data_IF_050081549446
#
_entry.id   IF_050081549446
#
_cell.length_a   1.000
_cell.length_b   1.000
_cell.length_c   1.000
_cell.angle_alpha   90.00
_cell.angle_beta   90.00
_cell.angle_gamma   90.00
#
_symmetry.space_group_name_H-M   'P 1'
#
loop_
_entity.id
_entity.type
_entity.pdbx_description
1 polymer ?
#
# COMPACT_ATOMS: atom_id res chain seq x y z
N UNK A 1 -15.07 22.49 34.88
CA UNK A 1 -14.30 24.03 34.04
C UNK A 1 -12.98 23.65 34.24
N UNK A 2 -12.59 24.45 36.15
CA UNK A 2 -11.39 24.11 36.90
C UNK A 2 -10.75 23.01 36.18
N UNK A 3 -10.49 21.59 36.14
CA UNK A 3 -9.76 20.66 35.65
C UNK A 3 -9.16 21.01 34.40
N UNK A 4 -10.02 21.38 33.46
CA UNK A 4 -9.17 21.39 32.04
C UNK A 4 -8.46 23.07 31.86
N UNK A 5 -8.87 23.70 32.15
CA UNK A 5 -8.06 24.83 32.54
C UNK A 5 -6.59 24.68 33.56
N UNK A 6 -6.85 23.77 34.54
CA UNK A 6 -5.19 23.11 34.69
C UNK A 6 -4.57 22.42 33.86
N UNK A 7 -5.41 21.66 32.96
CA UNK A 7 -4.31 20.99 31.80
C UNK A 7 -4.45 22.00 30.51
N UNK A 8 -4.94 23.40 30.63
CA UNK A 8 -4.19 24.22 29.67
C UNK A 8 -3.34 25.06 29.70
N UNK A 9 -3.21 25.11 30.99
CA UNK A 9 -1.68 26.03 31.60
C UNK A 9 -0.33 25.01 31.42
N UNK A 10 0.50 25.67 30.61
CA UNK A 10 1.32 24.51 29.99
C UNK A 10 2.21 23.76 31.35
N UNK A 11 2.18 24.67 32.36
CA UNK A 11 3.26 23.78 33.67
C UNK A 11 2.55 23.97 34.61
N UNK A 12 1.46 23.88 34.99
CA UNK A 12 0.73 23.63 36.12
C UNK A 12 0.50 22.59 36.70
N UNK A 13 0.80 21.22 35.63
CA UNK A 13 0.40 19.79 36.08
C UNK A 13 2.54 19.64 36.60
N UNK A 14 3.65 20.15 36.17
CA UNK A 14 4.74 20.25 36.84
C UNK A 14 5.14 21.35 37.85
N UNK A 15 4.34 21.67 37.87
CA UNK A 15 4.15 22.78 39.68
C UNK A 15 3.86 21.87 40.72
N UNK A 16 2.72 21.14 40.42
CA UNK A 16 1.64 20.10 41.02
C UNK A 16 2.76 18.98 41.45
N UNK A 17 3.61 18.70 40.82
CA UNK A 17 4.37 17.46 40.40
C UNK A 17 5.65 17.51 41.66
N UNK A 18 6.46 18.95 41.77
CA UNK A 18 7.39 19.82 42.76
C UNK A 18 6.97 19.34 43.93
N UNK A 19 5.74 20.36 43.81
CA UNK A 19 5.16 20.03 45.39
C UNK A 19 5.41 18.72 46.26
N UNK A 20 5.45 17.40 45.61
CA UNK A 20 6.14 16.44 46.24
C UNK A 20 6.96 16.45 47.02
N UNK A 21 7.97 17.70 46.47
CA UNK A 21 9.53 17.78 47.62
C UNK A 21 8.66 18.71 48.43
N UNK A 22 7.84 19.02 48.70
CA UNK A 22 7.26 19.67 50.27
C UNK A 22 7.37 18.90 51.26
N UNK A 23 7.91 19.34 52.61
CA UNK A 23 7.79 18.68 53.80
C UNK A 23 6.48 18.51 54.70
N UNK A 24 5.66 19.22 54.11
CA UNK A 24 3.89 19.56 54.54
C UNK A 24 3.35 18.14 54.15
N UNK A 25 2.83 17.22 54.59
CA UNK A 25 2.30 16.67 54.60
C UNK A 25 1.18 16.15 53.68
N UNK A 26 0.36 17.29 54.40
CA UNK A 26 -0.98 17.80 53.46
C UNK A 26 -1.01 18.43 52.35
N UNK A 27 0.48 18.60 52.11
CA UNK A 27 0.59 19.38 50.38
C UNK A 27 0.79 17.69 49.53
N UNK A 28 1.91 17.50 49.94
CA UNK A 28 2.10 15.91 49.22
C UNK A 28 0.77 15.20 49.14
N UNK A 29 0.06 15.03 50.18
CA UNK A 29 -1.62 14.03 49.81
C UNK A 29 -2.42 15.27 48.85
N UNK A 30 -2.27 16.38 48.98
CA UNK A 30 -3.24 16.95 48.13
C UNK A 30 -2.76 16.86 46.62
N UNK A 31 -1.17 17.06 46.34
CA UNK A 31 -0.95 16.67 45.16
C UNK A 31 -0.61 15.27 44.39
N UNK A 32 -0.84 14.51 45.31
CA UNK A 32 -0.86 13.09 45.05
C UNK A 32 -2.36 12.66 43.86
N UNK A 33 -3.04 13.40 45.20
CA UNK A 33 -4.43 13.32 44.95
C UNK A 33 -4.98 13.66 43.54
N UNK A 34 -4.47 15.46 43.29
CA UNK A 34 -4.80 15.95 42.35
C UNK A 34 -3.71 15.31 41.27
N UNK A 35 -2.74 14.27 41.38
CA UNK A 35 -2.19 13.87 39.61
C UNK A 35 -2.61 12.73 39.92
N UNK A 36 -3.77 11.94 40.98
CA UNK A 36 -4.40 10.96 40.88
C UNK A 36 -5.49 11.04 39.91
N UNK A 37 -6.44 11.83 40.12
CA UNK A 37 -7.51 12.60 39.78
C UNK A 37 -7.32 13.12 38.13
N UNK A 38 -5.65 13.05 38.16
CA UNK A 38 -5.32 13.69 36.04
C UNK A 38 -5.24 12.59 35.53
N UNK A 39 -4.88 11.55 35.81
CA UNK A 39 -4.68 10.32 35.38
C UNK A 39 -6.60 9.92 34.62
N UNK A 40 -7.25 10.41 35.78
CA UNK A 40 -8.31 9.84 34.74
C UNK A 40 -9.42 10.73 33.68
N UNK A 41 -8.49 11.96 33.27
CA UNK A 41 -8.97 12.63 32.20
C UNK A 41 -8.08 12.55 31.17
N UNK A 42 -9.08 12.43 30.09
CA UNK A 42 -8.42 11.99 28.79
C UNK A 42 -7.31 13.13 28.10
N UNK A 43 -5.79 12.39 27.96
CA UNK A 43 -4.53 12.50 27.61
C UNK A 43 -4.05 13.48 28.64
N UNK A 44 -4.55 13.45 30.48
CA UNK A 44 -4.40 14.00 31.60
C UNK A 44 -3.05 12.93 31.90
N UNK A 45 -3.48 11.78 31.64
CA UNK A 45 -2.30 10.75 32.31
C UNK A 45 -0.90 10.70 31.40
N UNK A 46 -0.40 11.05 30.30
CA UNK A 46 0.55 11.57 29.72
C UNK A 46 1.42 12.40 30.17
N UNK A 47 0.11 13.36 30.44
CA UNK A 47 0.97 14.86 30.72
C UNK A 47 1.10 14.41 32.47
N UNK A 48 0.75 13.57 33.23
CA UNK A 48 1.02 13.16 34.91
C UNK A 48 2.69 12.27 34.33
N UNK A 49 2.28 11.82 33.39
CA UNK A 49 4.21 10.67 33.22
C UNK A 49 5.30 11.62 33.08
N UNK A 50 4.77 12.93 32.18
CA UNK A 50 5.91 13.97 31.25
C UNK A 50 6.14 14.95 32.90
N UNK A 51 5.01 14.90 33.34
CA UNK A 51 5.28 15.93 35.17
C UNK A 51 6.26 14.90 35.73
N UNK A 52 5.95 13.78 36.15
CA UNK A 52 7.09 13.32 36.84
C UNK A 52 8.52 13.21 35.96
N UNK A 53 8.88 12.85 34.69
CA UNK A 53 9.90 13.03 34.13
C UNK A 53 10.91 14.56 34.42
N UNK A 54 9.98 15.52 34.68
CA UNK A 54 10.37 16.66 34.78
C UNK A 54 10.32 16.66 36.51
N UNK A 55 9.78 15.99 37.40
CA UNK A 55 9.92 16.19 38.72
C UNK A 55 11.24 15.61 39.01
N UNK A 56 11.74 14.53 38.43
CA UNK A 56 12.83 13.31 38.12
C UNK A 56 14.17 14.39 38.37
N UNK A 57 14.34 15.43 37.20
CA UNK A 57 15.47 16.41 36.97
C UNK A 57 15.08 17.41 37.93
N UNK A 58 14.64 17.88 38.62
CA UNK A 58 13.87 18.83 39.30
C UNK A 58 14.28 18.29 40.82
N UNK A 59 14.09 17.44 41.24
CA UNK A 59 14.73 16.90 42.56
C UNK A 59 16.02 15.96 42.48
N UNK A 60 16.78 15.68 41.48
CA UNK A 60 17.87 15.53 41.02
C UNK A 60 17.92 13.83 41.45
N UNK A 61 16.76 12.85 40.80
CA UNK A 61 16.69 11.55 41.06
C UNK A 61 16.91 10.82 40.11
N UNK A 62 17.48 9.58 40.34
CA UNK A 62 17.96 8.83 39.59
C UNK A 62 16.74 8.31 38.53
N UNK A 63 15.59 7.81 38.94
CA UNK A 63 14.40 7.09 39.16
C UNK A 63 13.22 8.18 39.01
N UNK A 64 12.09 8.14 38.16
CA UNK A 64 11.14 9.54 38.63
C UNK A 64 10.06 8.99 39.42
N UNK A 65 9.89 7.96 39.91
CA UNK A 65 9.07 7.45 40.90
C UNK A 65 9.79 7.12 42.49
N UNK A 66 11.38 7.79 42.44
CA UNK A 66 12.18 7.34 43.58
C UNK A 66 11.66 8.14 44.63
N UNK A 67 10.96 9.65 44.96
CA UNK A 67 10.43 10.29 45.98
C UNK A 67 9.33 9.40 46.33
N UNK A 68 8.38 9.30 45.88
CA UNK A 68 7.15 8.20 45.97
C UNK A 68 7.51 7.20 46.59
N UNK A 69 8.44 6.27 46.15
CA UNK A 69 8.65 4.96 47.00
C UNK A 69 9.09 5.26 48.19
N UNK A 70 10.01 6.09 48.65
CA UNK A 70 11.05 6.84 49.58
C UNK A 70 10.01 7.09 50.79
N UNK A 71 8.97 8.53 50.39
CA UNK A 71 8.01 8.37 51.31
C UNK A 71 6.87 7.37 51.57
N UNK A 72 6.62 6.22 50.50
CA UNK A 72 6.01 5.01 51.15
C UNK A 72 6.24 3.97 52.52
N UNK A 73 7.89 4.32 51.85
CA UNK A 73 8.46 3.25 52.85
C UNK A 73 8.95 4.00 54.29
N UNK A 74 8.99 5.31 54.46
CA UNK A 74 9.29 6.16 55.50
C UNK A 74 8.50 6.24 56.78
N UNK A 75 9.18 5.86 57.62
CA UNK A 75 8.94 5.20 59.25
C UNK A 75 9.27 5.80 60.30
N UNK A 76 9.95 6.98 60.33
CA UNK A 76 10.89 7.51 61.22
C UNK A 76 10.27 9.02 60.89
N UNK A 77 10.25 9.58 62.08
CA UNK A 77 9.54 10.96 62.52
C UNK A 77 8.40 11.29 62.37
N UNK A 78 7.61 12.14 62.17
CA UNK A 78 6.62 12.58 61.82
C UNK A 78 5.72 11.89 60.67
N UNK A 79 6.45 11.32 60.12
CA UNK A 79 5.53 9.96 59.09
C UNK A 79 5.32 8.88 58.98
N UNK A 80 6.02 8.34 60.70
CA UNK A 80 5.99 6.97 60.81
C UNK A 80 4.51 6.49 61.29
N UNK A 81 3.37 7.55 61.70
CA UNK A 81 1.85 6.96 61.65
C UNK A 81 1.10 7.65 60.64
N UNK A 82 1.65 8.43 59.43
CA UNK A 82 0.95 8.75 58.79
C UNK A 82 0.68 8.40 57.16
N UNK A 83 -0.59 7.57 57.98
CA UNK A 83 -1.21 6.15 56.99
C UNK A 83 -1.80 6.72 56.10
N UNK A 84 -2.49 8.47 56.04
CA UNK A 84 -2.94 9.12 54.91
C UNK A 84 -2.20 9.33 53.76
N UNK A 85 -0.88 9.78 53.90
CA UNK A 85 -0.44 9.73 52.97
C UNK A 85 0.79 8.31 51.90
N UNK A 86 0.55 7.26 52.72
CA UNK A 86 0.96 6.05 52.28
C UNK A 86 -0.26 5.75 50.99
N UNK A 87 -1.69 6.13 52.02
CA UNK A 87 -2.72 5.72 51.27
C UNK A 87 -2.87 6.48 49.82
N UNK A 88 -2.50 7.85 50.36
CA UNK A 88 -2.30 8.58 48.94
C UNK A 88 -1.33 8.32 47.59
N UNK A 89 -0.34 7.80 47.86
CA UNK A 89 0.46 7.25 47.31
C UNK A 89 0.31 6.41 46.38
N UNK A 90 -0.41 4.66 47.37
CA UNK A 90 -0.97 3.55 46.80
C UNK A 90 -2.03 3.91 45.79
N UNK A 91 -3.24 5.12 45.99
CA UNK A 91 -4.28 5.30 45.57
C UNK A 91 -3.99 6.40 44.12
N UNK A 92 -2.77 6.97 44.08
CA UNK A 92 -1.73 7.53 43.16
C UNK A 92 -1.00 6.25 42.40
N UNK A 93 -0.36 5.49 42.70
CA UNK A 93 0.49 4.07 41.94
C UNK A 93 -1.18 3.31 41.25
N UNK A 94 -1.99 3.20 42.00
CA UNK A 94 -2.86 2.33 41.30
C UNK A 94 -3.61 3.30 40.06
N UNK A 95 -3.96 4.85 39.96
CA UNK A 95 -4.20 5.17 39.28
C UNK A 95 -3.36 5.67 37.92
N UNK A 96 -2.15 5.92 38.29
CA UNK A 96 -1.14 5.71 37.20
C UNK A 96 -1.04 4.29 36.36
N UNK A 97 -0.93 3.39 37.40
CA UNK A 97 -1.01 2.10 36.25
C UNK A 97 -2.12 1.61 35.25
N UNK A 98 -3.31 2.13 36.13
CA UNK A 98 -4.50 1.44 35.41
C UNK A 98 -5.07 2.26 34.20
N UNK A 99 -4.98 3.84 34.56
CA UNK A 99 -5.56 4.75 33.41
C UNK A 99 -5.05 4.88 32.56
N UNK A 100 -5.29 6.17 31.33
CA UNK A 100 -4.57 6.74 30.68
C UNK A 100 -4.53 5.16 29.34
N UNK A 101 -3.07 4.60 28.65
CA UNK A 101 -2.29 3.66 27.94
C UNK A 101 -2.82 1.93 28.77
N UNK A 102 -2.81 2.24 30.47
CA UNK A 102 -2.77 1.27 30.75
C UNK A 102 -4.55 0.17 31.01
N UNK A 103 -4.95 1.68 30.83
CA UNK A 103 -6.87 0.54 30.79
C UNK A 103 -6.90 -0.69 29.08
N UNK A 104 -5.94 -0.32 28.29
CA UNK A 104 -5.78 -1.43 26.87
C UNK A 104 -5.04 -1.74 27.09
N UNK A 105 -3.62 -1.89 27.20
CA UNK A 105 -2.57 -2.24 27.02
C UNK A 105 -2.10 -2.69 28.55
N UNK A 106 -1.71 -4.18 27.56
CA UNK A 106 -1.06 -4.62 29.10
C UNK A 106 0.44 -4.63 29.17
N UNK A 107 0.95 -4.49 28.17
CA UNK A 107 2.53 -4.26 27.98
C UNK A 107 2.74 -3.02 28.58
N UNK A 108 2.32 -1.57 28.55
CA UNK A 108 2.44 -0.58 29.11
C UNK A 108 2.08 -0.67 30.63
N UNK A 109 0.89 -1.45 31.21
CA UNK A 109 0.64 -2.06 32.51
C UNK A 109 2.36 -2.61 33.50
N UNK A 110 2.70 -3.75 32.58
CA UNK A 110 3.34 -4.46 32.44
C UNK A 110 4.88 -3.58 32.91
N UNK A 111 5.44 -2.55 31.73
CA UNK A 111 6.28 -1.97 32.14
C UNK A 111 6.56 -1.62 33.29
N UNK A 112 5.33 -0.57 33.16
CA UNK A 112 5.37 0.26 33.99
C UNK A 112 5.47 0.02 35.72
N UNK A 113 4.97 -1.06 35.48
CA UNK A 113 5.00 -2.35 36.84
C UNK A 113 6.08 -1.98 37.14
N UNK A 114 6.68 -3.03 36.23
CA UNK A 114 8.09 -3.14 36.45
C UNK A 114 9.29 -1.96 37.21
N UNK A 115 8.99 -0.36 36.56
CA UNK A 115 9.18 0.24 37.50
C UNK A 115 9.37 -0.18 38.92
N UNK A 116 8.00 0.57 39.04
CA UNK A 116 7.61 0.09 40.53
C UNK A 116 8.30 -0.55 41.42
N UNK A 117 8.27 -2.06 40.83
CA UNK A 117 9.17 -3.32 41.48
C UNK A 117 10.50 -3.17 41.61
N UNK A 118 11.26 -2.65 40.15
CA UNK A 118 13.09 -2.54 40.48
C UNK A 118 12.83 -0.88 41.60
N UNK A 119 12.14 -0.14 42.19
CA UNK A 119 11.86 0.34 43.07
C UNK A 119 12.07 -0.16 44.71
N UNK A 120 11.35 -1.34 44.40
CA UNK A 120 11.63 -2.30 45.62
C UNK A 120 9.77 -1.64 45.98
N UNK A 121 8.86 -2.00 45.38
CA UNK A 121 7.58 -1.79 46.06
C UNK A 121 7.39 -2.84 47.30
N UNK A 122 7.48 -4.05 46.19
CA UNK A 122 7.15 -5.00 46.94
C UNK A 122 7.11 -5.80 48.68
N UNK A 123 8.29 -5.44 49.06
CA UNK A 123 8.76 -5.47 50.55
C UNK A 123 8.02 -4.60 51.28
N UNK A 124 8.18 -3.08 50.82
CA UNK A 124 6.97 -2.22 51.38
C UNK A 124 5.95 -2.46 51.44
N UNK A 125 4.84 -3.15 50.15
CA UNK A 125 3.60 -3.34 50.40
C UNK A 125 3.20 -4.45 51.67
N UNK A 126 4.44 -5.51 51.57
CA UNK A 126 4.49 -6.29 53.04
C UNK A 126 4.42 -5.38 54.26
N UNK A 127 5.17 -4.81 54.74
CA UNK A 127 5.27 -4.13 55.68
C UNK A 127 4.06 -3.01 55.40
N UNK A 128 3.31 -2.31 54.73
CA UNK A 128 2.23 -1.55 54.81
C UNK A 128 1.05 -2.60 55.35
N UNK A 129 0.79 -3.58 55.53
CA UNK A 129 -0.12 -4.37 55.79
C UNK A 129 0.24 -4.41 56.89
N UNK A 130 0.56 -4.40 57.81
CA UNK A 130 0.78 -4.04 59.39
C UNK A 130 0.06 -2.80 60.31
N UNK A 131 -0.08 -2.19 59.03
CA UNK A 131 -0.85 -0.57 59.75
C UNK A 131 -2.46 -1.00 59.77
N UNK A 132 -2.66 -1.94 59.55
CA UNK A 132 -4.17 -2.40 59.93
C UNK A 132 -5.13 -1.19 59.50
N UNK A 133 -5.14 -0.54 58.73
CA UNK A 133 -5.90 0.08 57.67
C UNK A 133 -6.69 -0.09 56.68
N UNK A 134 -7.97 -0.21 56.71
CA UNK A 134 -8.77 -0.94 55.62
C UNK A 134 -9.05 -0.07 54.21
N UNK A 135 -9.06 0.96 54.45
CA UNK A 135 -8.31 1.98 53.00
C UNK A 135 -7.33 1.47 52.20
N UNK A 136 -6.61 1.95 53.19
CA UNK A 136 -5.12 1.49 52.43
C UNK A 136 -5.48 -0.24 51.85
N UNK A 137 -5.38 -1.53 52.85
CA UNK A 137 -5.66 -2.35 52.34
C UNK A 137 -6.00 -2.64 51.26
N UNK A 138 -7.34 -2.09 50.79
CA UNK A 138 -7.68 -1.84 49.92
C UNK A 138 -7.13 -1.53 48.42
N UNK A 139 -6.29 -0.79 48.96
CA UNK A 139 -5.75 -0.36 47.62
C UNK A 139 -4.17 -1.44 47.19
N UNK A 140 -3.68 -1.69 48.34
CA UNK A 140 -3.05 -3.20 48.29
C UNK A 140 -3.26 -4.41 47.88
N UNK A 141 -5.13 -4.51 48.13
CA UNK A 141 -5.30 -5.84 47.16
C UNK A 141 -5.83 -5.56 46.37
N UNK A 142 -6.08 -4.20 45.47
CA UNK A 142 -6.29 -4.40 44.33
C UNK A 142 -5.15 -4.08 43.21
N UNK A 143 -3.77 -3.27 43.76
CA UNK A 143 -2.63 -3.61 43.20
C UNK A 143 -2.43 -4.51 43.07
N UNK A 144 -2.20 -5.80 43.67
CA UNK A 144 -2.05 -7.20 43.79
C UNK A 144 -3.02 -7.97 43.03
N UNK A 145 -4.11 -7.49 43.21
CA UNK A 145 -5.11 -8.32 42.18
C UNK A 145 -4.82 -8.08 40.56
N UNK A 146 -4.95 -6.58 40.49
CA UNK A 146 -4.58 -6.53 39.04
C UNK A 146 -3.46 -6.99 38.28
N UNK A 147 -2.44 -7.12 39.44
CA UNK A 147 -0.90 -7.88 38.78
C UNK A 147 -1.01 -9.37 39.17
N UNK A 148 -1.95 -9.74 39.59
CA UNK A 148 -1.94 -11.26 39.20
C UNK A 148 -2.35 -11.56 37.88
N UNK A 149 -3.64 -10.47 37.85
CA UNK A 149 -4.33 -10.53 36.71
C UNK A 149 -3.44 -10.16 35.04
N UNK A 150 -2.33 -9.39 35.53
CA UNK A 150 -1.14 -9.19 34.11
C UNK A 150 -0.97 -10.26 33.79
N UNK A 151 -0.33 -11.02 35.40
CA UNK A 151 0.77 -11.90 35.13
C UNK A 151 -0.29 -13.31 34.49
N UNK A 152 -1.23 -13.21 34.97
CA UNK A 152 -1.89 -14.44 34.29
C UNK A 152 -2.38 -13.87 32.91
N UNK A 153 -2.48 -12.90 32.01
CA UNK A 153 -2.77 -12.71 30.62
C UNK A 153 -1.43 -12.40 30.10
N UNK A 154 -0.60 -12.38 30.45
CA UNK A 154 1.13 -12.40 30.32
C UNK A 154 1.12 -14.20 30.01
N UNK A 155 1.31 -14.54 31.04
CA UNK A 155 1.15 -16.51 30.89
C UNK A 155 0.23 -16.87 29.98
N UNK A 156 -1.15 -16.56 29.64
CA UNK A 156 -1.76 -16.92 28.63
C UNK A 156 -1.15 -16.67 27.05
N UNK A 157 -0.51 -15.69 26.87
CA UNK A 157 0.24 -15.63 25.73
C UNK A 157 1.50 -16.36 25.41
N UNK A 158 1.39 -17.40 26.27
CA UNK A 158 2.84 -18.43 25.97
C UNK A 158 2.74 -19.66 26.68
N UNK A 159 1.11 -19.98 26.59
CA UNK A 159 0.63 -21.31 27.10
C UNK A 159 1.14 -21.67 28.22
N UNK A 160 1.25 -20.32 29.51
CA UNK A 160 2.09 -21.05 30.64
C UNK A 160 0.94 -20.34 31.78
N UNK A 161 0.83 -21.36 32.87
CA UNK A 161 0.40 -20.96 34.12
C UNK A 161 1.30 -19.54 34.55
N UNK A 162 2.49 -19.25 34.55
CA UNK A 162 3.16 -18.32 34.94
C UNK A 162 4.55 -18.07 34.56
N UNK A 163 4.81 -16.63 34.24
CA UNK A 163 6.33 -16.46 33.68
C UNK A 163 6.92 -15.98 34.75
N UNK A 164 8.06 -16.35 35.12
CA UNK A 164 9.37 -16.02 36.04
C UNK A 164 9.70 -15.00 35.04
N UNK A 165 9.89 -13.74 35.50
CA UNK A 165 10.09 -12.50 34.92
C UNK A 165 11.35 -12.47 35.92
N UNK A 166 11.60 -12.80 36.72
CA UNK A 166 13.22 -12.78 38.07
C UNK A 166 14.48 -13.80 36.78
N UNK A 167 14.00 -14.60 36.43
CA UNK A 167 15.28 -15.56 35.64
C UNK A 167 15.45 -15.12 34.46
N UNK A 168 16.76 -14.85 33.96
CA UNK A 168 17.45 -14.54 32.73
C UNK A 168 17.14 -16.23 31.93
N UNK A 169 17.18 -17.36 32.36
CA UNK A 169 17.02 -18.16 32.08
C UNK A 169 15.68 -18.82 31.25
N UNK A 170 15.18 -18.61 32.61
CA UNK A 170 13.21 -18.82 32.42
C UNK A 170 12.60 -17.95 31.32
N UNK A 171 12.97 -16.85 30.98
CA UNK A 171 12.74 -15.99 29.98
C UNK A 171 13.46 -16.01 28.74
N UNK A 172 14.71 -16.99 28.81
CA UNK A 172 15.39 -17.01 27.36
C UNK A 172 14.57 -18.11 26.60
N UNK A 173 13.97 -18.87 27.85
CA UNK A 173 13.95 -20.36 26.70
C UNK A 173 12.56 -20.38 27.02
N UNK A 174 11.59 -19.70 27.13
CA UNK A 174 10.55 -18.82 26.63
C UNK A 174 10.92 -18.15 25.39
N UNK A 175 11.24 -17.22 25.36
CA UNK A 175 11.91 -17.11 23.63
C UNK A 175 12.36 -17.81 23.01
N UNK A 176 13.31 -18.24 23.35
CA UNK A 176 13.46 -19.61 22.16
C UNK A 176 12.69 -20.03 21.82
N UNK A 177 11.66 -20.23 22.58
CA UNK A 177 10.37 -21.65 22.77
C UNK A 177 9.64 -21.05 21.40
N UNK A 178 9.39 -19.41 21.87
CA UNK A 178 8.17 -19.18 20.84
C UNK A 178 8.58 -18.52 19.52
N UNK A 179 10.22 -18.33 19.33
CA UNK A 179 10.90 -17.90 18.17
C UNK A 179 11.33 -18.99 17.21
N UNK A 180 10.55 -20.35 17.99
CA UNK A 180 12.08 -21.59 16.86
C UNK A 180 11.16 -21.91 15.88
N UNK A 181 10.02 -21.46 15.52
CA UNK A 181 9.52 -21.79 14.20
C UNK A 181 9.20 -20.51 13.13
N UNK A 182 9.75 -19.73 14.17
CA UNK A 182 9.30 -18.07 13.39
C UNK A 182 10.79 -18.05 12.13
N UNK A 183 10.23 -16.72 11.33
CA UNK A 183 11.76 -16.20 10.27
C UNK A 183 12.17 -15.39 11.45
N UNK A 184 12.11 -15.18 12.61
CA UNK A 184 12.25 -14.24 13.68
C UNK A 184 13.98 -15.26 14.21
N UNK A 185 13.95 -15.78 14.17
CA UNK A 185 14.50 -16.44 15.00
C UNK A 185 16.37 -16.78 14.74
N UNK A 186 16.41 -16.56 13.32
CA UNK A 186 17.52 -15.35 12.84
C UNK A 186 18.02 -14.38 12.94
N UNK A 187 16.65 -13.73 13.47
CA UNK A 187 17.46 -12.31 14.16
C UNK A 187 17.26 -12.66 15.05
N UNK A 188 16.73 -13.37 16.56
CA UNK A 188 17.43 -13.67 17.56
C UNK A 188 18.91 -13.85 17.90
N UNK A 189 19.25 -14.87 17.17
CA UNK A 189 20.45 -15.48 17.11
C UNK A 189 21.37 -14.13 17.01
N UNK A 190 21.43 -13.71 15.38
CA UNK A 190 22.30 -12.53 15.18
C UNK A 190 21.99 -10.77 16.57
N UNK A 191 21.18 -11.13 17.66
CA UNK A 191 21.09 -9.64 18.13
C UNK A 191 21.49 -10.44 19.87
N UNK A 192 21.84 -11.85 19.85
CA UNK A 192 22.34 -12.92 20.63
C UNK A 192 24.30 -12.43 20.52
N UNK A 193 24.33 -12.78 19.54
CA UNK A 193 25.57 -13.13 18.63
C UNK A 193 26.26 -11.24 18.94
N UNK A 194 25.47 -10.26 18.63
CA UNK A 194 25.83 -8.90 18.97
C UNK A 194 26.10 -8.44 20.36
N UNK A 195 25.22 -8.76 20.71
CA UNK A 195 24.98 -9.00 23.08
C UNK A 195 26.34 -9.24 23.27
N UNK A 196 26.75 -10.64 22.55
CA UNK A 196 27.66 -10.97 23.37
C UNK A 196 29.82 -10.72 22.94
N UNK A 197 29.11 -9.38 21.83
CA UNK A 197 30.32 -8.78 21.17
C UNK A 197 30.67 -7.34 21.96
N UNK A 198 29.29 -7.19 23.02
CA UNK A 198 29.54 -5.73 23.68
C UNK A 198 30.69 -5.99 25.12
N UNK A 199 31.51 -4.70 24.86
CA UNK A 199 32.06 -4.72 25.87
C UNK A 199 31.68 -5.08 27.37
N UNK A 200 32.71 -5.52 28.37
CA UNK A 200 32.05 -5.65 29.68
C UNK A 200 33.04 -5.12 30.82
N UNK A 201 33.43 -4.22 30.33
CA UNK A 201 34.23 -3.62 31.59
C UNK A 201 33.60 -2.85 32.34
N UNK A 202 33.81 -2.53 33.70
CA UNK A 202 32.78 -1.79 35.05
C UNK A 202 33.07 0.19 34.46
N UNK A 203 33.45 0.08 32.81
CA UNK A 203 33.25 1.77 33.02
C UNK A 203 31.48 2.16 32.40
N UNK A 204 31.43 3.54 33.11
CA UNK A 204 30.33 4.00 32.79
C UNK A 204 29.71 4.33 30.92
N UNK A 205 30.57 4.03 30.35
CA UNK A 205 29.66 3.72 28.85
C UNK A 205 29.56 2.82 28.38
N UNK A 206 30.24 1.49 28.86
CA UNK A 206 29.46 0.34 28.87
C UNK A 206 28.10 0.19 29.46
N UNK A 207 27.81 0.50 30.63
CA UNK A 207 26.63 0.39 31.11
C UNK A 207 25.38 1.17 30.48
N UNK A 208 26.02 2.66 29.95
CA UNK A 208 24.97 3.37 28.88
C UNK A 208 24.78 2.67 27.74
N UNK A 209 25.55 1.90 27.41
CA UNK A 209 25.26 0.82 25.87
C UNK A 209 24.31 -0.21 26.11
N UNK A 210 23.95 -0.84 27.28
CA UNK A 210 22.84 -1.66 27.72
C UNK A 210 21.68 -1.01 28.26
N UNK A 211 21.61 -0.05 28.23
CA UNK A 211 21.01 1.03 28.98
C UNK A 211 19.99 1.79 27.69
N UNK A 212 20.66 1.92 26.40
CA UNK A 212 20.50 2.38 24.92
C UNK A 212 19.76 1.01 24.03
N UNK A 213 20.03 -0.20 24.48
CA UNK A 213 19.53 -1.36 23.96
C UNK A 213 18.01 -1.45 24.54
N UNK A 214 18.51 -1.13 26.14
CA UNK A 214 17.04 -1.19 26.92
C UNK A 214 16.08 -0.30 26.34
N UNK A 215 16.56 0.61 26.12
CA UNK A 215 15.35 1.97 25.75
C UNK A 215 15.21 1.83 24.67
N UNK A 216 15.40 0.80 23.71
CA UNK A 216 15.01 1.01 22.10
C UNK A 216 14.10 -0.04 22.35
N UNK A 217 14.58 -1.36 22.92
CA UNK A 217 13.18 -2.57 23.23
C UNK A 217 12.09 -2.11 24.30
N UNK A 218 12.36 -1.36 24.94
CA UNK A 218 11.22 -0.88 25.25
C UNK A 218 10.21 -0.22 24.58
N UNK A 219 10.87 0.60 23.94
CA UNK A 219 10.13 1.62 22.80
C UNK A 219 9.64 0.66 21.85
N UNK A 220 10.48 -0.25 21.29
CA UNK A 220 9.68 -1.23 20.14
C UNK A 220 8.42 -2.20 20.41
N UNK A 221 8.24 -2.50 22.11
CA UNK A 221 7.18 -2.99 22.66
C UNK A 221 6.05 -1.88 23.32
N UNK A 222 6.34 -0.84 23.48
CA UNK A 222 5.57 0.40 23.62
C UNK A 222 4.50 0.98 22.71
N UNK A 223 5.56 0.88 21.71
CA UNK A 223 5.16 2.15 20.28
C UNK A 223 3.81 1.29 20.21
N UNK A 224 2.67 2.52 20.36
CA UNK A 224 1.02 2.31 19.59
C UNK A 224 1.63 2.13 18.13
N UNK A 225 0.03 1.74 17.32
CA UNK A 225 0.10 1.62 15.61
C UNK A 225 0.34 2.85 15.16
N UNK A 226 -0.09 3.78 15.24
CA UNK A 226 -0.15 5.17 15.62
C UNK A 226 1.29 5.89 15.52
N UNK A 227 2.10 5.30 15.79
CA UNK A 227 3.63 5.78 16.23
C UNK A 227 3.99 5.87 17.61
N UNK A 228 3.18 6.71 18.28
CA UNK A 228 3.02 7.49 19.51
C UNK A 228 3.71 6.32 20.52
N UNK A 229 4.47 6.76 21.55
CA UNK A 229 4.63 6.27 22.67
C UNK A 229 3.97 6.51 23.62
N UNK A 230 3.52 5.81 24.37
CA UNK A 230 2.58 6.05 25.83
C UNK A 230 3.61 6.62 27.01
N UNK A 231 4.38 6.32 26.88
CA UNK A 231 5.60 5.68 28.66
C UNK A 231 6.48 7.57 27.77
N UNK A 232 6.48 8.02 26.80
CA UNK A 232 7.33 9.17 26.64
C UNK A 232 9.44 8.34 26.55
N UNK A 233 9.30 7.65 25.14
CA UNK A 233 10.80 7.15 24.76
C UNK A 233 11.35 8.65 25.12
N UNK A 234 12.73 8.30 25.84
CA UNK A 234 14.09 9.47 25.63
C UNK A 234 14.18 9.40 24.22
N UNK A 235 13.95 8.34 22.93
CA UNK A 235 14.79 8.43 21.83
C UNK A 235 13.32 8.60 21.04
N UNK A 236 13.39 9.42 20.13
CA UNK A 236 11.69 9.19 19.10
C UNK A 236 12.21 8.67 17.65
N UNK A 237 12.42 6.98 18.01
CA UNK A 237 11.84 5.88 16.78
C UNK A 237 10.72 5.54 16.75
N UNK A 238 9.91 5.99 15.22
CA UNK A 238 8.79 5.62 14.74
C UNK A 238 8.96 4.17 14.52
N UNK A 239 9.01 2.64 14.96
CA UNK A 239 8.81 1.39 14.31
C UNK A 239 7.66 1.34 13.54
N UNK A 240 6.72 1.51 13.70
CA UNK A 240 5.34 1.14 12.56
C UNK A 240 6.09 1.41 11.49
N UNK A 241 6.52 2.92 11.15
CA UNK A 241 7.18 3.47 10.12
C UNK A 241 8.48 2.84 9.33
N UNK A 242 8.92 2.35 10.13
CA UNK A 242 10.67 1.66 9.59
C UNK A 242 9.93 0.42 9.37
N UNK A 243 9.16 -0.67 10.40
CA UNK A 243 8.54 -1.74 10.07
C UNK A 243 8.17 -1.54 8.58
N UNK A 244 6.86 -0.49 7.76
CA UNK A 244 6.54 -0.21 7.08
C UNK A 244 7.38 -0.16 5.61
N UNK A 245 8.44 0.51 5.82
CA UNK A 245 9.94 0.71 5.17
C UNK A 245 10.36 -0.53 5.08
N UNK A 246 10.67 -1.55 5.76
CA UNK A 246 11.50 -2.87 5.35
C UNK A 246 10.28 -3.53 4.73
N UNK A 247 9.18 -4.23 5.50
CA UNK A 247 8.16 -4.87 4.46
C UNK A 247 8.29 -4.37 3.21
N UNK A 248 7.92 -3.04 2.46
CA UNK A 248 7.87 -2.57 1.10
C UNK A 248 9.32 -2.82 0.45
N UNK A 249 10.73 -2.94 0.81
CA UNK A 249 11.49 -3.03 0.65
C UNK A 249 11.92 -4.97 0.56
N UNK A 250 11.48 -5.59 1.06
CA UNK A 250 10.61 -6.66 0.65
C UNK A 250 9.77 -7.19 -0.41
N UNK A 251 9.14 -6.37 -0.52
CA UNK A 251 7.92 -6.63 -1.87
C UNK A 251 8.50 -6.11 -2.65
N UNK A 252 9.34 -5.07 -2.87
CA UNK A 252 10.08 -4.43 -3.90
C UNK A 252 10.83 -5.03 -4.89
N UNK A 253 11.77 -6.05 -3.64
CA UNK A 253 12.54 -7.25 -4.38
C UNK A 253 11.71 -8.48 -4.88
N UNK A 254 11.01 -8.55 -4.28
CA UNK A 254 10.16 -9.96 -5.21
C UNK A 254 9.71 -9.06 -6.40
N UNK A 255 8.97 -8.17 -6.18
CA UNK A 255 8.52 -7.27 -7.60
C UNK A 255 9.11 -7.42 -8.61
N UNK A 256 10.62 -7.20 -8.51
CA UNK A 256 12.34 -7.11 -9.11
C UNK A 256 12.56 -8.46 -9.50
N UNK A 257 12.41 -9.44 -8.93
CA UNK A 257 12.47 -10.85 -9.18
C UNK A 257 11.43 -11.14 -10.32
N UNK A 258 10.38 -11.02 -10.31
CA UNK A 258 9.14 -11.29 -11.11
C UNK A 258 9.25 -10.70 -11.94
N UNK A 259 9.50 -9.26 -12.29
CA UNK A 259 10.28 -8.79 -13.81
C UNK A 259 10.95 -9.51 -14.15
N UNK A 260 12.28 -9.48 -13.61
CA UNK A 260 13.39 -10.16 -14.36
C UNK A 260 13.12 -11.71 -14.90
N UNK A 261 12.15 -12.25 -14.10
CA UNK A 261 11.56 -14.12 -14.78
C UNK A 261 10.84 -13.44 -16.13
N UNK A 262 9.86 -12.47 -16.09
CA UNK A 262 9.11 -12.17 -17.25
C UNK A 262 9.38 -11.70 -18.42
N UNK A 263 10.82 -10.54 -18.03
CA UNK A 263 11.49 -10.27 -18.82
C UNK A 263 12.56 -11.34 -19.62
N UNK A 264 12.95 -12.45 -19.30
CA UNK A 264 13.81 -13.35 -19.88
C UNK A 264 12.62 -14.12 -20.51
N UNK A 265 11.58 -14.73 -19.61
CA UNK A 265 10.17 -15.52 -20.50
C UNK A 265 9.93 -14.70 -21.89
N UNK A 266 10.02 -13.46 -21.70
CA UNK A 266 9.89 -12.24 -22.91
C UNK A 266 10.61 -12.56 -23.73
N UNK A 267 11.99 -12.27 -23.87
CA UNK A 267 13.42 -12.38 -24.50
C UNK A 267 12.87 -14.35 -25.26
N UNK A 268 12.96 -15.00 -23.73
CA UNK A 268 13.07 -16.21 -24.72
C UNK A 268 12.05 -16.50 -25.79
N UNK A 269 10.48 -16.07 -25.57
CA UNK A 269 9.55 -15.87 -26.21
C UNK A 269 9.75 -15.56 -27.40
N UNK A 270 10.38 -14.19 -27.64
CA UNK A 270 10.97 -13.56 -29.12
C UNK A 270 11.66 -14.08 -29.70
N UNK A 271 12.67 -14.99 -29.20
CA UNK A 271 13.80 -15.66 -29.85
C UNK A 271 12.87 -17.10 -30.06
N UNK A 272 12.20 -17.31 -29.76
CA UNK A 272 11.46 -18.47 -30.51
C UNK A 272 10.59 -17.89 -31.49
N UNK A 273 10.03 -16.80 -31.65
CA UNK A 273 9.06 -16.25 -32.51
C UNK A 273 9.85 -15.93 -34.13
N UNK A 274 10.94 -15.39 -33.54
CA UNK A 274 12.03 -14.90 -35.15
C UNK A 274 12.11 -16.03 -35.74
N UNK A 275 12.61 -17.05 -34.60
CA UNK A 275 13.54 -18.58 -35.17
C UNK A 275 12.16 -19.19 -36.25
N UNK A 276 10.93 -18.72 -35.32
CA UNK A 276 10.12 -19.26 -36.77
C UNK A 276 9.54 -18.71 -37.55
N UNK A 277 9.59 -17.02 -37.84
CA UNK A 277 9.19 -16.28 -38.61
C UNK A 277 10.36 -16.43 -40.23
N UNK A 278 11.72 -17.12 -39.57
CA UNK A 278 12.93 -17.15 -40.85
C UNK A 278 12.89 -18.56 -40.76
N UNK A 279 11.76 -19.88 -40.60
CA UNK A 279 11.44 -20.87 -40.73
C UNK A 279 10.40 -21.10 -41.66
N UNK A 280 9.61 -19.88 -41.63
CA UNK A 280 8.29 -19.58 -42.21
C UNK A 280 8.91 -18.75 -43.94
N UNK A 281 9.49 -17.79 -43.65
CA UNK A 281 10.29 -17.50 -44.78
C UNK A 281 11.08 -18.46 -45.56
N UNK A 282 11.94 -19.24 -44.73
CA UNK A 282 12.61 -20.38 -45.75
C UNK A 282 11.68 -20.94 -46.44
N UNK A 283 10.73 -22.18 -45.64
CA UNK A 283 9.64 -22.84 -46.10
C UNK A 283 8.94 -21.77 -47.62
N UNK A 284 8.88 -20.78 -47.35
CA UNK A 284 8.02 -19.84 -48.47
C UNK A 284 8.53 -19.88 -49.31
N UNK A 285 9.95 -19.42 -49.48
CA UNK A 285 10.91 -19.32 -50.30
C UNK A 285 11.17 -21.03 -51.26
N UNK A 286 11.23 -22.22 -50.97
CA UNK A 286 11.15 -23.40 -51.14
C UNK A 286 9.97 -23.67 -52.31
N UNK A 287 9.00 -23.07 -51.25
CA UNK A 287 7.41 -23.18 -51.75
C UNK A 287 7.65 -22.06 -53.60
N UNK A 288 8.13 -21.04 -53.34
CA UNK A 288 8.58 -20.22 -54.46
C UNK A 288 9.25 -20.81 -55.62
N UNK A 289 10.49 -21.54 -54.84
CA UNK A 289 11.01 -21.66 -56.11
C UNK A 289 10.38 -23.44 -56.62
N UNK A 290 10.32 -23.97 -56.05
CA UNK A 290 9.60 -25.33 -56.35
C UNK A 290 8.36 -24.88 -57.17
N UNK A 291 7.73 -23.32 -57.46
CA UNK A 291 6.08 -23.28 -57.86
C UNK A 291 7.02 -22.81 -59.44
N UNK A 292 8.48 -21.94 -59.64
CA UNK A 292 8.77 -21.73 -60.55
C UNK A 292 9.51 -23.10 -61.22
N UNK A 293 9.85 -24.20 -60.90
CA UNK A 293 10.27 -24.94 -61.36
C UNK A 293 9.28 -26.03 -62.17
N UNK A 294 8.19 -26.01 -61.45
CA UNK A 294 6.45 -26.60 -61.79
C UNK A 294 6.37 -25.64 -63.37
N UNK A 295 6.54 -24.49 -63.30
CA UNK A 295 5.83 -23.55 -64.22
C UNK A 295 7.16 -23.57 -65.46
N UNK A 296 8.35 -23.82 -65.38
CA UNK A 296 8.87 -24.04 -66.19
C UNK A 296 9.08 -25.60 -66.97
N UNK A 297 8.91 -26.79 -66.47
CA UNK A 297 8.40 -27.89 -66.87
C UNK A 297 6.84 -27.42 -67.67
N UNK A 298 5.97 -27.32 -66.77
CA UNK A 298 4.40 -26.97 -67.56
C UNK A 298 4.75 -26.40 -68.93
N UNK A 299 5.23 -24.89 -69.08
CA UNK A 299 6.17 -24.46 -70.32
C UNK A 299 6.46 -25.49 -71.25
N UNK A 300 7.40 -26.10 -70.66
CA UNK A 300 8.00 -26.98 -71.82
C UNK A 300 7.45 -27.94 -71.98
N UNK A 301 6.45 -28.68 -71.27
CA UNK A 301 5.65 -29.62 -71.85
C UNK A 301 4.49 -29.22 -72.97
N UNK A 302 3.74 -27.85 -72.32
CA UNK A 302 3.16 -27.49 -73.49
C UNK A 302 3.48 -27.24 -74.85
N UNK A 303 4.83 -26.93 -75.12
CA UNK A 303 5.81 -26.96 -76.26
C UNK A 303 5.80 -27.93 -76.84
N UNK A 304 6.04 -29.10 -75.96
CA UNK A 304 6.12 -30.50 -76.76
C UNK A 304 4.64 -31.09 -77.21
N UNK A 305 3.96 -30.31 -76.74
CA UNK A 305 2.43 -31.02 -76.80
C UNK A 305 2.00 -30.16 -78.28
N UNK A 306 2.58 -28.47 -78.56
CA UNK A 306 2.32 -28.21 -79.76
C UNK A 306 3.40 -28.86 -80.80
N UNK A 307 4.40 -29.00 -80.50
CA UNK A 307 4.91 -29.71 -81.35
C UNK A 307 5.01 -30.90 -81.82
N UNK A 308 4.26 -32.14 -81.19
CA UNK A 308 3.56 -33.34 -81.46
C UNK A 308 2.04 -32.89 -82.09
N UNK A 309 1.50 -32.06 -81.90
CA UNK A 309 0.36 -31.63 -82.88
C UNK A 309 0.79 -31.37 -83.89
N UNK A 310 1.65 -30.18 -84.03
CA UNK A 310 2.52 -30.08 -85.96
C UNK A 310 2.93 -31.49 -86.24
N UNK A 311 3.53 -31.99 -86.20
CA UNK A 311 4.00 -33.39 -86.57
C UNK A 311 2.71 -34.19 -86.35
N UNK A 312 1.91 -34.60 -85.67
CA UNK A 312 0.41 -34.87 -86.21
C UNK A 312 -0.47 -34.75 -87.24
N UNK A 313 0.00 -33.46 -87.75
CA UNK A 313 -0.84 -32.87 -88.81
C UNK A 313 -0.12 -33.38 -89.62
N UNK A 314 0.98 -32.86 -89.93
CA UNK A 314 1.93 -33.70 -91.36
C UNK A 314 1.75 -34.82 -91.41
N UNK A 315 1.76 -35.45 -90.76
CA UNK A 315 1.58 -37.18 -90.97
C UNK A 315 0.29 -36.90 -91.47
N UNK A 316 -1.15 -36.51 -91.10
CA UNK A 316 -2.11 -36.53 -91.41
C UNK A 316 -2.44 -35.26 -93.12
N UNK A 317 -1.54 -35.20 -93.02
CA UNK A 317 -1.43 -34.07 -94.56
C UNK A 317 -0.74 -35.53 -95.09
N UNK A 318 0.47 -35.62 -94.84
CA UNK A 318 1.18 -36.68 -95.55
C UNK A 318 0.51 -37.54 -96.19
N UNK A 319 -0.28 -38.44 -95.17
CA UNK A 319 -1.39 -39.69 -95.00
C UNK A 319 -2.49 -39.25 -96.04
N UNK A 320 -3.12 -37.75 -96.57
CA UNK A 320 -3.62 -37.71 -97.42
C UNK A 320 -3.42 -37.38 -98.79
N UNK A 321 -2.18 -37.20 -98.88
CA UNK A 321 -1.03 -36.91 -100.20
C UNK A 321 -0.78 -38.55 -100.34
N UNK A 322 -0.85 -39.32 -99.76
CA UNK A 322 -0.31 -40.65 -100.06
C UNK A 322 -1.54 -41.36 -100.47
N UNK A 323 -2.71 -40.88 -100.08
CA UNK A 323 -4.21 -41.24 -100.23
C UNK A 323 -4.78 -41.08 -101.96
N UNK A 324 -4.32 -39.49 -101.88
CA UNK A 324 -4.35 -39.03 -103.47
C UNK A 324 -3.49 -39.88 -104.46
N UNK A 325 -2.09 -39.89 -104.35
CA UNK A 325 -1.08 -40.27 -104.98
C UNK A 325 -2.28 -42.27 -105.32
N UNK A 326 -2.63 -42.88 -104.24
CA UNK A 326 -3.41 -44.00 -104.47
C UNK A 326 -4.10 -43.73 -105.46
N UNK A 327 -5.50 -42.55 -105.24
CA UNK A 327 -6.44 -42.63 -105.96
C UNK A 327 -6.36 -42.06 -107.73
N UNK A 328 -4.99 -41.37 -107.84
CA UNK A 328 -4.63 -41.14 -109.20
C UNK A 328 -4.09 -42.27 -109.81
N UNK A 329 -3.03 -43.47 -109.12
CA UNK A 329 -2.60 -44.60 -109.39
C UNK A 329 -3.98 -44.86 -110.42
N UNK A 330 -4.93 -45.40 -109.65
CA UNK A 330 -6.16 -46.14 -109.37
C UNK A 330 -7.31 -45.30 -111.02
N UNK A 331 -7.23 -44.39 -111.22
CA UNK A 331 -7.56 -43.77 -112.21
C UNK A 331 -6.88 -44.14 -113.49
N UNK A 332 -5.46 -44.08 -113.34
CA UNK A 332 -4.73 -44.46 -114.54
C UNK A 332 -4.51 -46.03 -114.84
N UNK A 333 -4.51 -47.04 -113.85
CA UNK A 333 -4.49 -47.69 -114.25
C UNK A 333 -6.41 -48.53 -114.64
N UNK A 334 -7.59 -47.99 -114.55
CA UNK A 334 -8.17 -47.82 -115.03
C UNK A 334 -8.51 -47.27 -116.28
N UNK A 335 -7.76 -46.22 -116.35
CA UNK A 335 -7.75 -45.54 -118.09
C UNK A 335 -6.52 -46.59 -118.85
N UNK A 336 -5.76 -47.15 -118.53
CA UNK A 336 -4.97 -48.50 -119.14
C UNK A 336 -5.90 -49.43 -119.24
N UNK A 337 -6.93 -49.54 -118.55
CA UNK A 337 -7.48 -50.68 -118.90
C UNK A 337 -9.12 -50.37 -119.89
N UNK A 338 -8.93 -49.32 -120.08
CA UNK A 338 -9.65 -48.56 -121.03
C UNK A 338 -9.24 -48.36 -122.37
N UNK A 339 -8.00 -48.20 -122.57
CA UNK A 339 -7.39 -47.69 -123.18
C UNK A 339 -7.13 -49.88 -124.11
N UNK A 340 -6.79 -50.47 -123.47
CA UNK A 340 -6.44 -51.42 -123.71
C UNK A 340 -7.62 -52.36 -124.36
N UNK A 341 -8.99 -51.82 -123.65
CA UNK A 341 -10.28 -52.19 -124.40
C UNK A 341 -10.81 -51.55 -125.96
N UNK A 342 -9.87 -50.22 -125.75
CA UNK A 342 -10.18 -49.71 -127.30
C UNK A 342 -9.01 -49.93 -128.60
N UNK A 343 -8.01 -50.94 -128.12
CA UNK A 343 -6.66 -51.28 -128.91
C UNK A 343 -7.53 -52.66 -128.99
N UNK A 344 -8.36 -53.43 -128.28
CA UNK A 344 -8.94 -54.85 -128.80
C UNK A 344 -9.70 -54.69 -129.69
N UNK A 345 -10.29 -53.57 -129.81
CA UNK A 345 -11.75 -53.55 -130.53
C UNK A 345 -12.06 -52.77 -131.92
N UNK A 346 -10.52 -52.74 -133.01
CA UNK A 346 -10.35 -51.84 -133.88
C UNK A 346 -11.18 -51.40 -134.67
N UNK A 347 -11.41 -49.96 -135.01
CA UNK A 347 -11.91 -49.13 -136.32
C UNK A 347 -11.18 -48.00 -136.39
N UNK A 348 -9.76 -47.61 -137.16
CA UNK A 348 -9.56 -46.40 -137.53
C UNK A 348 -10.50 -45.73 -138.36
N UNK A 349 -10.09 -44.09 -138.66
CA UNK A 349 -9.75 -43.60 -139.59
C UNK A 349 -9.20 -42.26 -139.93
N UNK A 350 -8.62 -42.16 -140.98
CA UNK A 350 -7.79 -40.65 -141.52
C UNK A 350 -7.95 -39.49 -141.74
N UNK A 351 -7.01 -38.70 -141.59
CA UNK A 351 -7.43 -37.49 -142.25
C UNK A 351 -7.83 -35.94 -141.67
N UNK A 352 -6.84 -35.19 -141.57
CA UNK A 352 -6.87 -33.57 -142.12
C UNK A 352 -6.27 -32.76 -140.97
N UNK A 353 -5.66 -31.94 -141.02
CA UNK A 353 -4.96 -30.50 -141.08
C UNK A 353 -5.19 -29.27 -140.15
N UNK A 354 -4.22 -28.51 -140.63
CA UNK A 354 -3.79 -27.25 -139.60
C UNK A 354 -4.04 -26.54 -138.23
N UNK A 355 -2.21 -26.28 -138.19
CA UNK A 355 -2.85 -25.16 -137.60
C UNK A 355 -3.29 -24.41 -136.71
N UNK A 356 -3.00 -24.32 -135.64
CA UNK A 356 -2.97 -23.12 -134.67
C UNK A 356 -1.88 -22.51 -133.57
N UNK A 357 -1.25 -21.44 -133.70
CA UNK A 357 -0.62 -20.97 -132.72
C UNK A 357 -2.17 -20.11 -131.44
N UNK A 358 -1.38 -20.08 -130.01
CA UNK A 358 -2.58 -18.49 -129.58
C UNK A 358 -3.62 -19.11 -128.67
N UNK A 359 -3.18 -18.50 -127.46
CA UNK A 359 -4.09 -18.34 -126.10
C UNK A 359 -4.47 -18.60 -125.47
N UNK A 360 -4.57 -19.24 -124.24
CA UNK A 360 -4.55 -18.13 -122.75
C UNK A 360 -6.06 -17.97 -122.46
N UNK A 361 -6.26 -17.88 -121.33
CA UNK A 361 -7.51 -17.19 -120.66
C UNK A 361 -8.07 -18.80 -119.90
N UNK A 362 -8.73 -18.63 -118.44
CA UNK A 362 -8.62 -17.95 -117.44
C UNK A 362 -9.64 -17.54 -116.59
N UNK A 363 -9.64 -17.17 -115.21
CA UNK A 363 -10.36 -16.64 -114.08
C UNK A 363 -9.08 -16.45 -113.18
N UNK A 364 -9.14 -15.03 -112.63
CA UNK A 364 -9.85 -14.00 -112.74
C UNK A 364 -11.37 -14.53 -111.72
N UNK A 365 -11.74 -13.87 -110.08
CA UNK A 365 -11.16 -12.60 -109.42
C UNK A 365 -11.87 -12.80 -108.27
N UNK A 366 -11.41 -11.84 -107.06
CA UNK A 366 -11.28 -10.58 -107.14
C UNK A 366 -10.83 -10.00 -105.75
N UNK A 367 -10.72 -8.65 -105.73
CA UNK A 367 -9.95 -7.62 -104.90
C UNK A 367 -10.69 -6.86 -103.98
N UNK A 368 -9.36 -6.70 -103.09
CA UNK A 368 -9.73 -4.99 -102.64
C UNK A 368 -11.07 -4.33 -101.43
N UNK A 369 -10.32 -4.40 -100.61
CA UNK A 369 -10.37 -2.80 -99.89
C UNK A 369 -9.77 -2.95 -98.20
N UNK A 370 -8.42 -1.83 -98.56
CA UNK A 370 -8.08 -0.55 -97.67
C UNK A 370 -8.60 -0.08 -96.44
N UNK A 371 -7.84 0.15 -95.48
CA UNK A 371 -7.30 1.47 -94.88
C UNK A 371 -5.87 1.19 -93.99
N UNK A 372 -5.09 2.44 -94.05
CA UNK A 372 -4.09 2.71 -93.58
C UNK A 372 -4.46 3.22 -92.17
N UNK A 373 -3.32 2.92 -91.03
CA UNK A 373 -3.37 4.50 -90.03
C UNK A 373 -1.91 4.21 -89.54
N UNK A 374 -1.07 4.88 -89.05
CA UNK A 374 0.73 4.93 -89.05
C UNK A 374 0.66 5.47 -87.51
N UNK A 375 1.55 4.25 -86.56
CA UNK A 375 3.01 4.61 -86.02
C UNK A 375 3.09 5.63 -84.86
N UNK A 376 3.83 5.69 -84.02
CA UNK A 376 4.71 5.00 -82.95
C UNK A 376 5.04 5.48 -81.70
N UNK A 377 6.12 4.82 -80.83
CA UNK A 377 7.06 5.64 -80.13
C UNK A 377 6.49 5.29 -78.41
N UNK A 378 7.28 4.81 -77.19
CA UNK A 378 8.66 4.46 -77.17
C UNK A 378 9.24 4.05 -75.79
N UNK A 379 9.98 3.19 -75.42
CA UNK A 379 10.67 2.58 -74.53
C UNK A 379 11.39 3.90 -73.78
N UNK A 380 12.35 4.12 -72.72
CA UNK A 380 12.53 3.16 -71.74
C UNK A 380 13.26 3.37 -70.27
N UNK A 381 12.23 2.58 -69.49
CA UNK A 381 13.90 2.50 -68.30
C UNK A 381 14.80 3.31 -67.79
N UNK A 382 14.62 3.14 -65.98
CA UNK A 382 16.03 2.94 -65.17
C UNK A 382 16.21 4.76 -64.64
N UNK A 383 16.79 4.12 -63.18
CA UNK A 383 17.71 4.89 -62.72
C UNK A 383 16.99 6.01 -62.03
N UNK A 384 17.89 6.56 -60.25
CA UNK A 384 18.58 6.16 -59.23
C UNK A 384 18.88 7.23 -58.26
N UNK A 385 18.59 6.74 -56.78
CA UNK A 385 19.44 7.06 -55.81
C UNK A 385 19.60 8.76 -55.59
N UNK A 386 19.48 9.39 -54.11
CA UNK A 386 20.55 10.36 -53.14
C UNK A 386 19.60 11.46 -53.17
N UNK A 387 18.97 11.51 -52.06
CA UNK A 387 19.97 12.05 -50.73
C UNK A 387 20.37 13.79 -50.45
N UNK A 388 20.02 14.29 -49.59
CA UNK A 388 20.81 15.56 -49.01
C UNK A 388 19.34 16.73 -48.28
N UNK A 389 18.85 16.58 -47.53
CA UNK A 389 19.52 17.62 -46.47
C UNK A 389 18.39 19.37 -46.67
N UNK A 390 18.39 19.86 -45.84
CA UNK A 390 18.19 20.25 -45.05
C UNK A 390 17.19 21.64 -44.37
N UNK A 391 16.68 21.92 -43.26
CA UNK A 391 16.31 22.49 -42.07
C UNK A 391 15.07 23.51 -42.58
N UNK A 392 13.78 23.43 -41.71
CA UNK A 392 13.76 24.26 -40.59
C UNK A 392 12.06 25.05 -39.96
N UNK A 393 12.08 24.64 -38.79
CA UNK A 393 11.01 25.60 -38.34
C UNK A 393 9.74 25.47 -38.05
N UNK A 394 9.30 25.65 -36.64
CA UNK A 394 8.34 25.95 -35.79
C UNK A 394 7.47 24.74 -35.78
N UNK A 395 6.81 24.27 -34.44
CA UNK A 395 5.91 24.07 -33.56
C UNK A 395 5.25 25.41 -33.23
N UNK A 396 3.89 25.05 -33.49
CA UNK A 396 2.59 25.38 -32.82
C UNK A 396 2.54 25.48 -31.56
N UNK A 397 2.02 26.57 -30.62
CA UNK A 397 1.78 26.26 -29.53
C UNK A 397 0.10 26.55 -29.47
N UNK A 398 -0.86 25.95 -28.16
CA UNK A 398 -1.44 26.06 -27.86
C UNK A 398 -2.53 27.07 -27.35
N UNK A 399 -3.81 27.21 -27.39
CA UNK A 399 -4.67 28.81 -27.29
C UNK A 399 -4.75 28.54 -25.21
N UNK A 400 -4.85 29.84 -24.69
CA UNK A 400 -4.97 30.03 -23.21
C UNK A 400 -6.09 30.26 -22.47
N UNK A 401 -6.29 30.14 -21.18
CA UNK A 401 -7.33 30.10 -20.52
C UNK A 401 -8.20 31.05 -19.95
N UNK A 402 -9.23 31.44 -19.64
CA UNK A 402 -9.77 32.82 -19.84
C UNK A 402 -9.57 33.17 -17.94
N UNK A 403 -9.44 34.37 -17.65
CA UNK A 403 -9.44 35.43 -16.18
C UNK A 403 -9.79 35.26 -15.14
N UNK A 404 -9.59 35.61 -13.67
CA UNK A 404 -10.21 36.27 -12.52
C UNK A 404 -9.72 37.17 -11.89
N UNK A 405 -10.11 37.64 -10.92
CA UNK A 405 -11.66 38.68 -10.72
C UNK A 405 -11.32 40.26 -9.84
N UNK A 406 -12.28 40.99 -9.44
CA UNK A 406 -11.60 42.06 -8.98
C UNK A 406 -11.78 41.81 -7.34
N UNK A 407 -11.33 42.45 -6.95
CA UNK A 407 -11.38 42.71 -4.91
C UNK A 407 -11.21 43.91 -4.74
N UNK A 408 -12.64 44.45 -3.91
CA UNK A 408 -12.75 45.37 -3.48
C UNK A 408 -13.69 45.82 -2.53
N UNK A 409 -13.87 46.27 -1.79
CA UNK A 409 -13.30 46.70 -0.58
C UNK A 409 -14.40 46.47 0.52
N UNK A 410 -14.20 47.34 1.90
CA UNK A 410 -14.68 46.99 3.22
C UNK A 410 -16.08 47.55 3.79
N UNK A 411 -17.29 47.17 4.29
CA UNK A 411 -18.03 47.75 4.78
C UNK A 411 -17.84 48.50 5.98
N UNK A 412 -19.17 49.77 6.14
CA UNK A 412 -18.45 50.86 7.72
C UNK A 412 -18.98 50.37 8.77
N UNK A 413 -18.46 50.83 9.78
CA UNK A 413 -18.48 50.91 11.17
C UNK A 413 -20.25 50.67 11.85
N UNK A 414 -20.67 49.82 13.14
CA UNK A 414 -22.34 49.95 13.55
C UNK A 414 -22.36 51.19 14.49
N UNK A 415 -23.58 51.78 14.05
CA UNK A 415 -23.63 52.86 15.31
C UNK A 415 -23.74 52.61 16.76
N UNK A 416 -23.16 53.13 17.52
CA UNK A 416 -23.10 53.21 19.06
C UNK A 416 -24.96 53.87 19.39
N UNK A 417 -25.33 53.40 20.33
CA UNK A 417 -26.18 53.87 21.20
C UNK A 417 -27.51 54.88 20.90
N UNK A 418 -28.53 54.02 21.22
CA UNK A 418 -30.00 54.96 22.08
C UNK A 418 -30.74 54.37 23.16
N UNK A 419 -30.69 55.19 23.80
CA UNK A 419 -30.98 54.71 25.29
C UNK A 419 -32.64 54.92 25.56
N UNK A 420 -33.29 53.94 25.62
CA UNK A 420 -35.09 53.97 26.12
C UNK A 420 -35.47 52.84 26.57
N UNK A 421 -35.65 52.37 28.01
CA UNK A 421 -36.29 51.61 28.75
C UNK A 421 -37.92 52.79 28.59
N UNK A 422 -38.93 52.50 29.32
CA UNK A 422 -39.43 50.21 29.40
C UNK A 422 -40.83 50.15 29.08
N UNK A 423 -41.46 48.73 28.71
CA UNK A 423 -42.69 48.56 28.82
C UNK A 423 -42.84 47.49 28.28
N UNK A 424 -42.97 46.22 29.14
CA UNK A 424 -44.41 45.18 29.12
C UNK A 424 -44.32 44.02 27.93
N UNK A 425 -44.73 43.14 28.63
CA UNK A 425 -45.28 41.60 28.29
C UNK A 425 -44.29 41.16 27.20
N UNK A 426 -43.91 39.37 27.86
CA UNK A 426 -43.34 38.51 27.08
C UNK A 426 -44.13 37.19 27.87
N UNK A 427 -45.04 36.03 27.74
CA UNK A 427 -44.66 34.59 27.48
C UNK A 427 -43.95 34.04 28.54
N UNK A 428 -44.36 33.17 29.43
CA UNK A 428 -44.07 31.72 29.60
C UNK A 428 -43.26 31.23 29.22
N UNK A 429 -41.92 30.84 30.03
CA UNK A 429 -41.36 29.51 30.12
C UNK A 429 -41.19 28.81 31.22
N UNK A 430 -41.66 27.89 31.30
CA UNK A 430 -41.92 26.96 32.52
C UNK A 430 -40.43 26.69 33.05
N UNK A 431 -39.65 26.98 34.22
CA UNK A 431 -38.27 26.80 34.73
C UNK A 431 -38.63 25.82 35.39
N UNK A 432 -38.50 24.01 35.51
CA UNK A 432 -38.77 22.83 36.32
C UNK A 432 -37.39 23.83 37.72
N UNK A 433 -38.23 23.74 38.70
CA UNK A 433 -37.57 23.44 40.54
C UNK A 433 -36.58 22.83 40.07
N UNK A 434 -35.09 22.79 40.47
CA UNK A 434 -34.36 21.76 40.41
C UNK A 434 -34.35 21.63 41.99
N UNK A 435 -34.80 20.29 42.53
CA UNK A 435 -34.83 20.31 43.81
C UNK A 435 -33.02 19.87 44.34
N UNK A 436 -32.48 20.87 45.01
CA UNK A 436 -31.09 20.16 45.45
C UNK A 436 -31.06 20.27 47.40
N UNK A 437 -30.91 19.25 47.60
CA UNK A 437 -30.50 19.58 49.18
C UNK A 437 -29.86 20.52 49.48
N UNK A 438 -30.10 21.71 50.42
CA UNK A 438 -29.41 22.61 51.19
C UNK A 438 -28.24 21.95 52.16
N UNK A 439 -26.97 22.99 52.11
CA UNK A 439 -25.94 22.69 52.73
C UNK A 439 -26.65 23.43 54.30
N UNK A 440 -26.84 22.52 55.45
CA UNK A 440 -26.83 23.19 56.94
C UNK A 440 -26.16 24.08 57.30
N UNK A 441 -25.05 23.50 56.77
CA UNK A 441 -23.86 24.66 57.44
C UNK A 441 -23.33 25.89 56.29
N UNK A 442 -23.13 27.27 57.02
CA UNK A 442 -23.12 28.15 55.98
C UNK A 442 -21.57 27.55 55.49
N UNK A 443 -20.96 27.64 54.36
CA UNK A 443 -19.96 27.50 53.88
C UNK A 443 -18.74 29.41 54.09
N UNK A 444 -18.18 29.65 54.76
CA UNK A 444 -16.95 30.98 55.19
C UNK A 444 -16.78 31.09 53.56
N UNK A 445 -17.40 32.39 53.58
CA UNK A 445 -17.86 32.67 52.06
C UNK A 445 -16.14 33.50 51.38
N UNK A 446 -15.09 33.38 51.95
CA UNK A 446 -13.88 33.73 51.71
C UNK A 446 -13.12 33.90 50.40
N UNK A 447 -13.50 32.77 49.84
CA UNK A 447 -13.28 32.94 48.12
C UNK A 447 -14.24 32.18 46.92
N UNK A 448 -15.76 32.14 47.81
CA UNK A 448 -16.43 31.45 46.87
C UNK A 448 -17.56 32.34 46.29
N UNK A 449 -17.84 32.95 44.59
CA UNK A 449 -19.30 33.25 44.33
C UNK A 449 -19.82 32.86 43.95
N UNK A 450 -21.17 32.64 43.97
CA UNK A 450 -21.97 31.69 43.04
C UNK A 450 -22.39 32.73 41.71
N UNK A 451 -22.59 31.91 40.38
CA UNK A 451 -22.59 32.86 39.24
C UNK A 451 -23.26 32.44 39.19
N UNK A 452 -23.89 33.45 38.46
CA UNK A 452 -25.60 34.33 37.92
C UNK A 452 -26.00 33.20 36.61
N UNK A 453 -27.43 32.77 37.20
CA UNK A 453 -27.62 32.39 36.06
C UNK A 453 -27.76 32.42 34.56
N UNK A 454 -27.75 33.78 34.44
CA UNK A 454 -27.58 34.49 33.18
C UNK A 454 -26.18 34.08 32.03
N UNK A 455 -24.88 33.85 33.15
CA UNK A 455 -24.26 33.55 32.62
C UNK A 455 -24.12 31.70 32.23
N UNK A 456 -24.96 31.01 32.53
CA UNK A 456 -24.79 29.58 32.50
C UNK A 456 -25.42 29.26 30.34
N UNK A 457 -26.12 30.38 30.52
CA UNK A 457 -26.30 30.15 28.77
C UNK A 457 -25.42 30.40 27.81
N UNK A 458 -24.94 29.27 26.98
CA UNK A 458 -23.61 28.92 26.45
C UNK A 458 -22.28 28.62 26.94
N UNK A 459 -22.50 27.92 28.39
CA UNK A 459 -21.81 27.43 29.00
C UNK A 459 -21.41 25.55 28.85
N UNK A 460 -20.64 24.87 29.07
CA UNK A 460 -20.37 23.24 29.06
C UNK A 460 -21.82 23.07 30.23
N UNK A 461 -22.59 23.96 31.09
CA UNK A 461 -23.24 23.42 32.11
C UNK A 461 -24.78 23.25 31.24
N UNK A 462 -24.82 24.07 30.54
CA UNK A 462 -26.54 23.77 29.50
C UNK A 462 -26.82 22.40 29.56
N UNK A 463 -25.44 21.17 28.73
CA UNK A 463 -26.03 19.88 28.44
C UNK A 463 -25.26 19.09 29.02
N UNK A 464 -24.95 18.90 30.39
CA UNK A 464 -24.41 18.84 31.47
C UNK A 464 -25.65 17.83 31.94
N UNK A 465 -25.81 16.59 31.93
CA UNK A 465 -26.76 15.62 32.54
C UNK A 465 -25.96 16.13 34.38
N UNK A 466 -26.39 16.32 35.14
CA UNK A 466 -26.13 16.28 36.79
C UNK A 466 -26.19 15.26 37.08
N UNK A 467 -27.28 14.77 36.92
CA UNK A 467 -27.50 12.62 37.48
C UNK A 467 -26.68 11.84 36.75
N UNK A 468 -26.36 12.02 36.03
CA UNK A 468 -25.02 11.24 35.21
C UNK A 468 -23.83 11.60 36.23
N UNK A 469 -23.18 12.94 36.42
CA UNK A 469 -22.23 13.24 37.22
C UNK A 469 -22.40 12.76 38.49
N UNK A 470 -23.69 13.09 39.44
CA UNK A 470 -23.61 12.35 41.04
C UNK A 470 -23.63 10.95 41.21
N UNK A 471 -23.97 10.30 39.64
CA UNK A 471 -23.79 8.56 39.96
C UNK A 471 -22.35 8.10 39.68
N UNK A 472 -21.61 9.06 38.57
CA UNK A 472 -20.20 8.55 38.92
C UNK A 472 -19.42 8.76 40.14
N UNK A 473 -19.44 10.05 41.01
CA UNK A 473 -19.35 10.79 41.90
C UNK A 473 -19.73 9.93 43.26
N UNK A 474 -20.61 9.15 43.35
CA UNK A 474 -21.38 8.15 43.87
C UNK A 474 -20.57 6.85 44.31
N UNK A 475 -20.79 6.29 42.35
CA UNK A 475 -19.81 5.32 42.63
C UNK A 475 -18.63 5.17 43.06
N UNK A 476 -17.58 5.92 42.69
CA UNK A 476 -16.32 6.55 42.79
C UNK A 476 -16.42 6.35 44.71
N UNK A 477 -17.09 6.95 45.62
CA UNK A 477 -16.94 6.73 47.09
C UNK A 477 -17.63 5.64 47.12
N UNK A 478 -19.05 4.93 46.87
CA UNK A 478 -19.44 3.77 46.76
C UNK A 478 -18.60 2.53 46.88
N UNK A 479 -17.69 2.44 45.50
CA UNK A 479 -16.41 1.41 45.26
C UNK A 479 -15.63 1.38 46.26
N UNK A 480 -15.33 2.58 47.14
CA UNK A 480 -14.50 2.63 48.09
C UNK A 480 -14.91 2.64 49.45
N UNK A 481 -16.07 2.44 49.61
CA UNK A 481 -16.62 2.01 50.97
C UNK A 481 -17.20 0.79 50.84
N UNK A 482 -18.14 0.32 49.90
CA UNK A 482 -18.59 -1.02 49.99
C UNK A 482 -18.42 -2.05 48.60
N UNK A 483 -16.96 -2.41 48.70
CA UNK A 483 -16.16 -3.56 48.85
C UNK A 483 -15.01 -3.32 49.25
#
# INVERSE_FOLDING_TARGET
>A
QSRAHVLAHPNSINIIAQSLSSENIKTKIAALEILGAMCLVPGGHRKVLESMLHYQKYACERARFQTIIYDLDRSTGVYKEEVGLKTAIMSFINAILNYGAGQTQLEFRLHLRYEFLMLGIQPIIDKLRSHENAVLDRHLDFFEMVRNEDERELGKKFESVHIDTRSATSMFELLRKKLALSLAYSSLMSILQHMLLMPYNNSSKCASQWLIIDRIVQQMVLQEKNGKDPDLAPVEINFTHIIRQIACENDIKSFQQKMREIEKANDDLNLKMQKKERECEAKTQEKEELISTVNKMKTKLEKEIANHQETKQNISDMSSLIHELQAQLENECAEKKKLQYMVSTGSLPDDAKMDFSSASLGFKSNSNLITNRTIPLSLPQNLSKNHLNAQNGASLPPPPPPPPPPVGGPPPPPPMASKRNPSVESSTTTTRKKNTPASSQPLKSFNWSKLPDTKLNGSIWTNIDEAKVRLLFIKFFRFSLFH
#
